data_IF_366838419895
#
_entry.id   IF_366838419895
#
_cell.length_a   1.000
_cell.length_b   1.000
_cell.length_c   1.000
_cell.angle_alpha   90.00
_cell.angle_beta   90.00
_cell.angle_gamma   90.00
#
_symmetry.space_group_name_H-M   'P 1'
#
loop_
_entity.id
_entity.type
_entity.pdbx_description
1 polymer ?
#
# COMPACT_ATOMS: atom_id res chain seq x y z
N UNK A 1 -0.52 -0.65 1.37
CA UNK A 1 0.45 0.71 0.57
C UNK A 1 1.29 1.11 1.80
N UNK A 2 2.27 1.70 1.73
CA UNK A 2 3.28 2.65 2.37
C UNK A 2 3.90 3.91 1.77
N UNK A 3 4.08 4.87 2.65
CA UNK A 3 4.86 5.94 1.71
C UNK A 3 6.47 5.63 1.62
N UNK A 4 7.37 5.71 0.69
CA UNK A 4 8.43 5.44 0.54
C UNK A 4 9.81 6.09 1.42
N UNK A 5 9.34 7.26 1.89
CA UNK A 5 10.08 8.04 3.47
C UNK A 5 9.70 7.76 4.93
N UNK A 6 9.29 6.23 4.37
CA UNK A 6 8.41 5.76 6.31
C UNK A 6 9.17 4.79 6.30
N UNK A 7 10.45 4.90 6.32
CA UNK A 7 11.45 3.62 6.47
C UNK A 7 10.75 2.77 7.99
N UNK A 8 10.49 3.15 9.06
CA UNK A 8 9.77 2.17 10.28
C UNK A 8 8.46 1.90 9.81
N UNK A 9 7.81 2.41 9.11
CA UNK A 9 6.63 1.60 8.87
C UNK A 9 6.97 0.65 7.69
N UNK A 10 7.69 0.89 6.90
CA UNK A 10 7.87 0.12 5.86
C UNK A 10 8.45 -1.24 6.68
N UNK A 11 9.09 -1.46 7.16
CA UNK A 11 9.90 -2.64 8.28
C UNK A 11 8.69 -3.15 8.64
N UNK A 12 7.91 -2.44 9.59
CA UNK A 12 6.76 -3.15 10.10
C UNK A 12 5.54 -3.59 9.23
N UNK A 13 5.28 -3.07 8.10
CA UNK A 13 5.01 -3.46 7.33
C UNK A 13 5.09 -4.82 6.62
N UNK A 14 6.67 -4.74 6.45
CA UNK A 14 7.29 -6.39 5.89
C UNK A 14 7.14 -7.41 6.93
N UNK A 15 7.49 -7.24 8.18
CA UNK A 15 7.04 -7.75 9.73
C UNK A 15 5.65 -8.63 9.44
N UNK A 16 4.82 -7.35 9.12
CA UNK A 16 3.47 -8.13 9.30
C UNK A 16 3.13 -8.93 8.24
N UNK A 17 3.58 -8.46 6.80
CA UNK A 17 3.15 -9.39 5.47
C UNK A 17 3.69 -10.39 6.05
N UNK A 18 4.97 -10.68 6.43
CA UNK A 18 5.48 -12.04 6.96
C UNK A 18 5.03 -13.17 7.72
N UNK A 19 4.12 -12.36 8.33
CA UNK A 19 3.12 -13.31 9.64
C UNK A 19 1.48 -13.26 9.10
N UNK A 20 1.25 -13.02 7.80
CA UNK A 20 0.20 -13.03 7.41
C UNK A 20 0.00 -14.67 6.50
N UNK A 21 -0.74 -15.21 6.39
CA UNK A 21 -1.39 -16.38 5.83
C UNK A 21 -2.53 -16.90 4.63
N UNK A 22 -2.77 -14.97 4.26
CA UNK A 22 -3.50 -15.17 2.76
C UNK A 22 -2.56 -14.35 1.93
N UNK A 23 -3.35 -14.06 0.93
CA UNK A 23 -2.79 -13.46 0.09
C UNK A 23 -2.30 -11.87 0.63
N UNK A 24 -1.38 -11.74 -0.14
CA UNK A 24 -1.20 -9.99 0.73
C UNK A 24 0.08 -9.13 0.06
N UNK A 25 -0.10 -8.39 -0.75
CA UNK A 25 0.65 -6.87 -1.61
C UNK A 25 0.97 -6.19 -0.59
N UNK A 26 2.38 -5.80 -0.98
CA UNK A 26 2.70 -4.54 -0.02
C UNK A 26 3.57 -3.62 -1.09
N UNK A 27 2.52 -2.46 -1.45
CA UNK A 27 2.89 -1.45 -2.21
C UNK A 27 3.83 -0.40 -1.48
N UNK A 28 4.73 0.20 -1.89
CA UNK A 28 5.84 1.17 -1.75
C UNK A 28 5.62 2.61 -2.77
N UNK A 29 5.14 3.59 -2.13
CA UNK A 29 5.41 5.25 -2.94
C UNK A 29 6.35 5.71 -2.87
N UNK A 30 7.05 5.60 -3.64
CA UNK A 30 8.63 6.22 -3.76
C UNK A 30 8.06 7.90 -3.59
N UNK A 31 8.85 8.59 -2.54
CA UNK A 31 9.06 9.61 -2.54
C UNK A 31 8.02 10.47 -1.23
N UNK A 32 6.73 9.35 -1.30
CA UNK A 32 5.79 9.78 -0.26
C UNK A 32 6.03 9.70 1.48
N UNK A 33 5.40 10.19 1.78
CA UNK A 33 5.63 10.50 3.77
C UNK A 33 4.57 9.36 3.79
N UNK A 34 4.41 9.60 5.93
CA UNK A 34 3.33 8.58 6.15
C UNK A 34 1.77 9.12 5.98
N UNK A 35 1.85 10.59 5.71
CA UNK A 35 0.37 11.25 5.12
C UNK A 35 -0.23 11.03 3.82
N UNK A 36 1.21 10.96 2.46
CA UNK A 36 0.92 10.93 1.20
C UNK A 36 0.58 12.19 0.86
N UNK A 37 0.71 13.68 1.20
CA UNK A 37 0.32 14.87 1.06
C UNK A 37 1.38 15.01 -0.17
N UNK A 38 2.13 14.55 -0.76
CA UNK A 38 3.44 14.83 -2.10
C UNK A 38 1.97 14.84 -3.12
N UNK A 39 2.27 15.76 -4.10
CA UNK A 39 0.97 15.72 -5.20
C UNK A 39 1.13 14.36 -5.59
N UNK A 40 0.41 13.76 -6.02
CA UNK A 40 0.30 12.28 -6.56
C UNK A 40 0.31 11.10 -5.90
N UNK A 41 0.32 11.68 -4.45
CA UNK A 41 0.70 10.28 -3.35
C UNK A 41 -0.49 9.58 -3.35
N UNK A 42 -1.89 10.67 -3.02
CA UNK A 42 -2.89 9.85 -2.54
C UNK A 42 -3.34 9.46 -3.94
N UNK A 43 -3.44 10.00 -5.44
CA UNK A 43 -3.95 9.08 -6.10
C UNK A 43 -3.51 7.92 -6.79
N UNK A 44 -2.08 7.95 -6.24
CA UNK A 44 -1.14 6.30 -6.38
C UNK A 44 -2.09 5.18 -5.55
N UNK A 45 -2.41 5.73 -4.37
CA UNK A 45 -2.40 5.32 -3.09
C UNK A 45 -4.16 4.61 -3.72
N UNK A 46 -5.43 5.56 -4.20
CA UNK A 46 -6.53 5.51 -4.21
C UNK A 46 -6.55 4.30 -5.70
N UNK A 47 -5.70 4.70 -6.55
CA UNK A 47 -5.60 3.85 -7.59
C UNK A 47 -4.99 1.96 -7.44
N UNK A 48 -4.01 2.24 -6.63
CA UNK A 48 -3.77 0.51 -5.82
C UNK A 48 -4.58 -0.15 -5.37
N UNK A 49 -5.46 0.62 -3.86
CA UNK A 49 -6.35 0.22 -3.65
C UNK A 49 -7.43 -0.19 -4.34
N UNK A 50 -8.08 0.45 -5.45
CA UNK A 50 -9.49 0.43 -6.46
C UNK A 50 -9.10 -0.99 -7.02
N UNK A 51 -7.56 -1.11 -7.96
CA UNK A 51 -6.92 -2.26 -8.18
C UNK A 51 -7.19 -3.24 -7.65
N UNK A 52 -6.58 -3.24 -6.31
CA UNK A 52 -6.63 -4.48 -5.38
C UNK A 52 -8.21 -5.19 -5.22
N UNK A 53 -9.42 -4.41 -4.73
CA UNK A 53 -10.34 -4.66 -5.10
C UNK A 53 -11.22 -4.83 -6.15
N UNK A 54 -11.24 -4.55 -7.56
CA UNK A 54 -11.87 -4.97 -8.56
C UNK A 54 -11.01 -6.64 -9.31
N UNK A 55 -10.04 -6.48 -8.70
CA UNK A 55 -9.05 -7.99 -8.87
C UNK A 55 -9.65 -8.97 -7.81
N UNK A 56 -10.17 -8.58 -6.47
CA UNK A 56 -10.04 -9.63 -5.67
C UNK A 56 -11.98 -9.64 -4.78
N UNK A 57 -12.54 -8.44 -5.16
CA UNK A 57 -14.08 -8.80 -5.16
C UNK A 57 -14.84 -8.99 -6.22
N UNK A 58 -15.61 -10.41 -5.96
CA UNK A 58 -16.14 -10.73 -7.03
C UNK A 58 -17.37 -9.87 -7.68
N UNK A 59 -17.77 -9.56 -8.93
CA UNK A 59 -18.74 -8.54 -9.60
C UNK A 59 -20.29 -9.55 -9.46
N UNK A 60 -20.87 -9.78 -8.45
CA UNK A 60 -22.27 -10.49 -8.58
C UNK A 60 -22.69 -9.53 -9.58
#
# INVERSE_FOLDING_TARGET
IVGGRDEIVIELNQQAKRKMRCEVKLEIIQGATHLFEEAGALDRVAQLASDWFLQHIDHE
#
